data_IF_260449258229
#
_entry.id   IF_260449258229
#
_cell.length_a   1.000
_cell.length_b   1.000
_cell.length_c   1.000
_cell.angle_alpha   90.00
_cell.angle_beta   90.00
_cell.angle_gamma   90.00
#
_symmetry.space_group_name_H-M   'P 1'
#
loop_
_entity.id
_entity.type
_entity.pdbx_description
1 polymer ?
#
# COMPACT_ATOMS: atom_id res chain seq x y z
N UNK A 1 -11.99 11.28 -7.28
CA UNK A 1 -10.71 12.15 -7.28
C UNK A 1 -9.73 10.70 -6.65
N UNK A 2 -8.62 10.62 -6.97
CA UNK A 2 -7.36 9.60 -6.54
C UNK A 2 -6.69 10.41 -4.93
N UNK A 3 -6.66 9.84 -4.16
CA UNK A 3 -6.00 10.54 -2.72
C UNK A 3 -5.11 9.13 -2.25
N UNK A 4 -3.80 9.53 -2.07
CA UNK A 4 -2.69 8.84 -1.57
C UNK A 4 -3.40 8.22 -0.19
N UNK A 5 -3.81 6.83 0.35
CA UNK A 5 -4.41 6.89 1.76
C UNK A 5 -3.61 5.66 2.09
N UNK A 6 -2.39 5.00 1.41
CA UNK A 6 -1.45 4.08 1.93
C UNK A 6 -0.29 3.96 1.71
N UNK A 7 0.48 3.59 2.30
CA UNK A 7 2.54 3.31 2.30
C UNK A 7 2.09 2.03 3.05
N UNK A 8 3.78 1.42 2.37
CA UNK A 8 4.40 0.22 2.97
C UNK A 8 5.46 -0.02 3.08
N UNK A 9 5.82 -0.09 3.94
CA UNK A 9 7.68 0.06 4.57
C UNK A 9 8.47 -1.61 4.86
N UNK A 10 8.99 -1.44 4.86
CA UNK A 10 9.38 -3.36 4.93
C UNK A 10 10.95 -2.97 6.14
N UNK A 11 10.51 -3.96 6.42
CA UNK A 11 11.91 -4.35 7.96
C UNK A 11 12.27 -5.60 8.61
N UNK A 12 13.00 -5.61 8.46
CA UNK A 12 13.66 -6.99 9.39
C UNK A 12 13.37 -7.30 10.75
N UNK A 13 12.28 -6.33 11.59
CA UNK A 13 11.58 -6.46 12.74
C UNK A 13 10.37 -6.07 13.02
N UNK A 14 9.45 -6.69 11.91
CA UNK A 14 8.24 -6.01 12.11
C UNK A 14 7.59 -5.48 13.02
N UNK A 15 7.58 -6.04 14.41
CA UNK A 15 7.08 -5.45 16.00
C UNK A 15 7.93 -4.90 16.51
N UNK A 16 9.13 -4.48 16.31
CA UNK A 16 10.29 -3.23 16.40
C UNK A 16 9.70 -2.16 15.68
N UNK A 17 9.74 -2.30 14.65
CA UNK A 17 9.15 -0.85 13.92
C UNK A 17 7.72 -0.46 14.16
N UNK A 18 6.81 -1.13 13.97
CA UNK A 18 5.64 -0.71 14.08
C UNK A 18 5.31 0.02 15.69
N UNK A 19 6.35 -1.04 16.79
CA UNK A 19 6.34 -0.22 18.44
C UNK A 19 6.43 1.08 18.32
N UNK A 20 7.96 1.58 17.51
CA UNK A 20 8.76 2.33 17.42
C UNK A 20 7.64 3.92 16.92
N UNK A 21 6.71 3.71 15.86
CA UNK A 21 5.91 4.48 15.17
C UNK A 21 4.64 4.42 16.51
N UNK A 22 3.96 3.71 16.86
CA UNK A 22 3.07 3.46 18.18
C UNK A 22 3.77 4.67 19.10
N UNK A 23 4.59 4.45 19.56
CA UNK A 23 4.99 4.89 20.67
C UNK A 23 5.64 6.38 20.82
N UNK A 24 6.33 6.77 19.11
CA UNK A 24 6.90 8.25 19.15
C UNK A 24 5.66 9.22 18.50
N UNK A 25 4.93 8.60 17.68
CA UNK A 25 4.31 9.47 17.09
C UNK A 25 2.38 8.81 17.50
N UNK A 26 2.23 8.41 17.99
CA UNK A 26 1.08 7.73 18.22
C UNK A 26 0.06 6.82 17.61
N UNK A 27 1.02 6.54 15.91
CA UNK A 27 -0.11 5.41 15.35
C UNK A 27 -1.13 4.68 16.23
N UNK A 28 -2.07 4.08 15.35
CA UNK A 28 -2.69 3.34 15.88
C UNK A 28 -2.61 1.97 14.77
N UNK A 29 -2.29 1.04 15.41
CA UNK A 29 -2.44 -0.15 15.22
C UNK A 29 -4.28 -0.53 14.56
N UNK A 30 -4.66 -0.60 13.34
CA UNK A 30 -5.75 -0.63 12.52
C UNK A 30 -5.73 -2.23 11.99
N UNK A 31 -4.93 -2.77 12.04
CA UNK A 31 -4.87 -4.72 11.60
C UNK A 31 -3.79 -5.15 11.87
N UNK A 32 -3.50 -6.72 11.76
CA UNK A 32 -2.71 -7.66 11.60
C UNK A 32 -2.57 -8.31 11.20
N UNK A 33 -1.79 -8.68 10.36
CA UNK A 33 -1.67 -10.23 9.53
C UNK A 33 -0.53 -11.19 10.62
N UNK A 34 -0.77 -12.36 9.69
CA UNK A 34 0.64 -13.25 10.11
C UNK A 34 1.82 -12.59 10.40
N UNK A 35 2.48 -11.81 9.47
CA UNK A 35 3.57 -11.54 9.71
C UNK A 35 3.94 -9.94 9.28
N UNK A 36 2.61 -8.83 9.14
CA UNK A 36 2.23 -8.02 9.16
C UNK A 36 1.95 -6.88 9.88
N UNK A 37 2.17 -5.67 10.25
CA UNK A 37 1.09 -4.97 11.48
C UNK A 37 0.84 -3.77 10.55
N UNK A 38 -0.19 -3.43 10.44
CA UNK A 38 -0.75 -1.78 10.21
C UNK A 38 -1.29 -0.95 10.55
N UNK A 39 -0.76 0.21 10.83
CA UNK A 39 -1.05 1.24 11.58
C UNK A 39 -1.54 2.52 10.76
N UNK A 40 -1.82 3.63 11.13
CA UNK A 40 -2.53 4.67 10.78
C UNK A 40 -2.51 5.93 11.83
N UNK A 41 -2.63 7.46 10.76
CA UNK A 41 -2.86 8.17 11.61
C UNK A 41 -4.41 9.01 11.48
N UNK A 42 -4.99 8.02 11.01
CA UNK A 42 -6.27 8.59 10.49
C UNK A 42 -6.75 8.35 9.48
N UNK A 43 -5.85 8.69 8.78
CA UNK A 43 -6.09 9.23 6.78
C UNK A 43 -5.30 8.17 6.38
N UNK A 44 -3.76 7.89 6.59
CA UNK A 44 -3.21 7.03 5.55
C UNK A 44 -3.13 5.44 6.48
N UNK A 45 -3.15 4.69 5.73
CA UNK A 45 -2.33 3.41 6.26
C UNK A 45 -1.08 3.23 6.23
N UNK A 46 -0.61 2.63 7.38
CA UNK A 46 1.30 2.56 7.07
C UNK A 46 1.18 1.20 7.29
N UNK A 47 1.39 0.09 5.88
CA UNK A 47 1.73 -1.17 6.48
C UNK A 47 2.88 -1.89 6.64
N UNK A 48 3.43 -2.42 7.52
CA UNK A 48 4.58 -2.72 8.00
C UNK A 48 4.85 -4.35 7.76
N UNK A 49 5.84 -4.27 6.62
CA UNK A 49 5.80 -5.89 5.98
C UNK A 49 7.10 -6.04 6.46
N UNK A 50 7.84 -7.52 5.86
CA UNK A 50 8.73 -8.34 6.06
C UNK A 50 9.77 -7.95 5.30
N UNK A 51 10.62 -7.69 5.43
CA UNK A 51 11.77 -7.16 4.08
C UNK A 51 12.20 -8.70 3.56
N UNK A 52 12.68 -9.71 4.79
CA UNK A 52 13.12 -11.01 4.46
C UNK A 52 14.13 -10.98 2.91
N UNK A 53 15.50 -10.27 4.07
CA UNK A 53 16.54 -10.38 3.14
C UNK A 53 16.57 -8.80 2.14
N UNK A 54 15.44 -8.54 2.15
CA UNK A 54 15.40 -7.40 0.91
C UNK A 54 15.89 -5.99 1.15
N UNK A 55 16.20 -5.16 0.73
CA UNK A 55 15.71 -3.78 1.10
C UNK A 55 14.94 -3.51 2.45
N UNK A 56 14.80 -2.62 3.48
CA UNK A 56 14.62 -1.70 4.39
C UNK A 56 14.17 -0.43 4.00
N UNK A 57 12.65 0.11 4.42
CA UNK A 57 12.48 0.98 4.21
C UNK A 57 11.14 1.33 3.37
N UNK A 58 10.62 2.64 2.74
CA UNK A 58 9.31 2.17 1.85
C UNK A 58 9.88 1.49 0.64
N UNK A 59 8.39 1.12 0.52
CA UNK A 59 8.83 0.07 -0.71
C UNK A 59 7.83 0.47 -1.71
N UNK A 60 6.23 0.91 -1.38
CA UNK A 60 5.65 1.40 -2.08
C UNK A 60 4.53 2.26 -1.49
N UNK A 61 3.35 2.97 -2.28
CA UNK A 61 2.63 3.88 -1.72
C UNK A 61 1.19 3.17 -2.83
N UNK A 62 -0.10 4.02 -2.17
CA UNK A 62 -0.98 3.50 -3.17
C UNK A 62 -2.30 4.76 -2.90
N UNK A 63 -2.78 4.74 -4.03
CA UNK A 63 -4.09 5.50 -4.08
C UNK A 63 -4.97 4.81 -3.86
N UNK A 64 -5.86 5.86 -3.29
CA UNK A 64 -7.13 5.12 -3.20
C UNK A 64 -8.21 6.03 -4.64
N UNK A 65 -8.77 5.24 -5.42
CA UNK A 65 -9.68 5.62 -6.81
C UNK A 65 -10.74 5.03 -6.74
N UNK A 66 -11.57 5.92 -7.75
CA UNK A 66 -12.74 5.16 -7.92
C UNK A 66 -13.56 3.48 -8.92
N UNK A 67 -12.00 3.67 -9.40
CA UNK A 67 -12.30 2.66 -10.80
C UNK A 67 -10.90 2.25 -11.15
N UNK A 68 -10.53 1.23 -10.52
CA UNK A 68 -8.70 1.22 -10.55
C UNK A 68 -8.36 0.56 -11.88
N UNK A 69 -9.29 -0.51 -12.48
CA UNK A 69 -8.49 -0.84 -13.92
C UNK A 69 -8.73 0.55 -14.77
N UNK A 70 -9.67 1.37 -14.91
CA UNK A 70 -9.80 2.38 -15.46
C UNK A 70 -8.93 3.39 -15.72
N UNK A 71 -8.39 3.60 -14.34
CA UNK A 71 -6.99 4.44 -13.54
C UNK A 71 -5.60 3.80 -14.04
N UNK A 72 -6.06 2.59 -14.04
CA UNK A 72 -3.97 1.81 -14.42
C UNK A 72 -3.82 2.20 -16.10
N UNK A 73 -5.12 1.55 -16.61
CA UNK A 73 -5.19 1.58 -18.28
C UNK A 73 -4.78 3.00 -18.76
N UNK A 74 -5.37 3.93 -17.85
CA UNK A 74 -4.80 5.51 -17.78
C UNK A 74 -3.26 5.89 -17.92
N UNK A 75 -3.07 5.24 -16.82
CA UNK A 75 -1.45 4.95 -16.37
C UNK A 75 -0.75 4.56 -17.50
N UNK A 76 -1.00 3.24 -17.83
CA UNK A 76 0.10 2.75 -18.72
C UNK A 76 -0.33 3.35 -20.35
N UNK A 77 -1.35 4.10 -20.79
CA UNK A 77 -1.28 5.29 -21.85
C UNK A 77 -0.46 6.47 -21.41
N UNK A 78 -0.42 7.09 -20.15
CA UNK A 78 0.65 7.92 -19.76
C UNK A 78 2.15 7.41 -19.54
N UNK A 79 2.43 6.10 -19.78
CA UNK A 79 3.90 5.82 -19.57
C UNK A 79 4.21 5.27 -18.63
N UNK A 80 3.24 4.38 -17.68
CA UNK A 80 3.27 3.38 -16.97
C UNK A 80 4.32 2.10 -17.43
N UNK A 81 5.27 1.42 -16.41
CA UNK A 81 5.94 0.39 -17.02
C UNK A 81 4.91 -0.93 -16.67
N UNK A 82 4.36 -1.26 -15.64
CA UNK A 82 3.30 -2.31 -15.72
C UNK A 82 2.17 -1.97 -15.50
N UNK A 83 1.21 -2.99 -16.44
CA UNK A 83 -0.29 -3.56 -16.34
C UNK A 83 -0.66 -3.74 -14.93
N UNK A 84 -2.04 -3.53 -14.57
CA UNK A 84 -2.89 -4.24 -13.70
C UNK A 84 -2.83 -5.64 -14.27
N UNK A 85 -2.66 -6.30 -12.62
CA UNK A 85 -3.29 -7.38 -12.45
C UNK A 85 -4.83 -7.57 -12.45
N UNK A 86 -5.30 -8.65 -12.26
CA UNK A 86 -6.65 -8.74 -12.63
C UNK A 86 -7.61 -8.75 -11.22
N UNK A 87 -8.22 -8.60 -11.19
CA UNK A 87 -9.08 -7.53 -9.73
C UNK A 87 -10.29 -9.08 -9.29
N UNK A 88 -9.98 -9.40 -8.23
CA UNK A 88 -11.05 -10.60 -7.66
C UNK A 88 -12.23 -10.13 -8.04
N UNK A 89 -13.43 -11.15 -8.53
CA UNK A 89 -15.00 -10.67 -8.49
C UNK A 89 -15.68 -10.94 -7.61
N UNK A 90 -15.14 -11.49 -6.43
CA UNK A 90 -15.60 -11.89 -5.39
C UNK A 90 -16.23 -11.12 -3.86
N UNK A 91 -15.72 -9.63 -3.96
CA UNK A 91 -15.82 -8.51 -3.51
C UNK A 91 -15.03 -8.62 -2.59
N UNK A 92 -13.98 -9.30 -2.49
CA UNK A 92 -13.00 -9.16 -1.19
C UNK A 92 -12.09 -8.23 -1.44
N UNK A 93 -11.29 -7.25 -0.59
CA UNK A 93 -10.44 -6.11 -0.74
C UNK A 93 -9.41 -7.07 -2.09
N UNK A 94 -9.41 -6.24 -2.77
CA UNK A 94 -7.88 -5.97 -3.93
C UNK A 94 -7.61 -4.60 -4.34
N UNK A 95 -6.04 -5.01 -4.42
CA UNK A 95 -5.29 -4.28 -4.94
C UNK A 95 -4.97 -4.50 -6.17
N UNK A 96 -4.80 -3.59 -7.72
CA UNK A 96 -3.74 -3.90 -8.56
C UNK A 96 -2.80 -2.92 -8.05
N UNK A 97 -1.71 -3.14 -9.04
CA UNK A 97 -0.53 -2.28 -8.80
C UNK A 97 -0.09 -2.36 -10.28
N UNK A 98 0.51 -0.83 -10.43
CA UNK A 98 1.29 -0.35 -11.89
C UNK A 98 2.59 0.08 -11.37
N UNK A 99 3.64 0.10 -12.09
CA UNK A 99 4.75 0.93 -11.89
C UNK A 99 4.52 2.63 -12.50
N UNK A 100 5.19 3.41 -12.10
CA UNK A 100 5.31 4.29 -12.61
C UNK A 100 6.52 4.89 -13.68
N UNK A 101 6.65 5.74 -14.13
CA UNK A 101 7.38 5.87 -15.35
C UNK A 101 9.07 6.04 -14.53
N UNK A 102 9.00 6.09 -13.60
CA UNK A 102 10.29 5.65 -12.80
C UNK A 102 10.87 4.57 -12.44
N UNK A 103 9.64 3.17 -12.21
CA UNK A 103 9.51 2.19 -11.97
C UNK A 103 9.07 1.79 -10.44
N UNK A 104 8.58 3.11 -9.29
CA UNK A 104 8.10 2.96 -8.68
C UNK A 104 6.80 2.45 -8.57
N UNK A 105 6.41 0.78 -7.41
CA UNK A 105 5.46 0.57 -7.27
C UNK A 105 4.33 1.46 -6.80
N UNK A 106 3.22 1.59 -7.24
CA UNK A 106 1.90 2.45 -6.48
C UNK A 106 0.83 1.60 -6.73
N UNK A 107 0.26 0.99 -5.78
CA UNK A 107 -1.10 0.91 -5.46
C UNK A 107 -2.66 1.40 -5.85
N UNK A 108 -2.99 0.46 -6.26
CA UNK A 108 -4.52 1.63 -6.91
C UNK A 108 -5.75 0.74 -6.18
N UNK A 109 -6.47 0.67 -5.12
CA UNK A 109 -7.86 0.08 -4.74
C UNK A 109 -8.58 1.29 -4.91
N UNK A 110 -10.14 0.64 -4.59
CA UNK A 110 -11.20 0.93 -4.58
C UNK A 110 -11.66 1.07 -3.39
N UNK A 111 -11.74 0.08 -2.81
CA UNK A 111 -11.88 0.13 -1.13
C UNK A 111 -11.21 0.94 -0.38
N UNK A 112 -9.96 1.42 -0.65
CA UNK A 112 -9.05 1.97 0.20
C UNK A 112 -8.42 0.96 1.24
N UNK A 113 -7.90 1.37 2.51
CA UNK A 113 -7.21 0.27 3.06
C UNK A 113 -7.92 1.00 4.57
N UNK A 114 -7.89 0.37 5.43
CA UNK A 114 -7.82 0.77 7.00
C UNK A 114 -7.46 1.90 7.45
N UNK A 115 -7.77 2.25 8.35
CA UNK A 115 -7.24 3.89 8.82
C UNK A 115 -7.92 3.86 10.10
#
# INVERSE_FOLDING_TARGET
MARIRHMAVKTADVPKLADFYKNVFGLKEVSRGKRSIYLSDGYINMAILPAEGGPEGIDHFGFEVEDPQKMADSALEAGAQQGPRDLPRDGRFAEVFIKDPAGQRVDLSKQGWKT
#
